data_IF_631428132546
#
_entry.id   IF_631428132546
#
_cell.length_a   1.000
_cell.length_b   1.000
_cell.length_c   1.000
_cell.angle_alpha   90.00
_cell.angle_beta   90.00
_cell.angle_gamma   90.00
#
_symmetry.space_group_name_H-M   'P 1'
#
loop_
_entity.id
_entity.type
_entity.pdbx_description
1 polymer ?
#
# COMPACT_ATOMS: atom_id res chain seq x y z
N UNK A 1 5.00 -15.03 -34.22
CA UNK A 1 5.53 -15.57 -32.40
C UNK A 1 4.74 -14.83 -31.78
N UNK A 2 4.39 -13.77 -31.89
CA UNK A 2 3.42 -12.55 -30.92
C UNK A 2 2.25 -13.33 -30.60
N UNK A 3 1.44 -14.25 -31.68
CA UNK A 3 0.38 -15.14 -31.26
C UNK A 3 0.70 -16.57 -30.34
N UNK A 4 1.94 -16.81 -30.43
CA UNK A 4 2.68 -17.64 -29.16
C UNK A 4 2.69 -17.44 -27.75
N UNK A 5 3.52 -16.28 -27.76
CA UNK A 5 3.44 -15.63 -26.32
C UNK A 5 1.92 -15.35 -25.91
N UNK A 6 1.03 -14.34 -26.76
CA UNK A 6 -0.03 -14.31 -26.24
C UNK A 6 -0.64 -15.07 -25.82
N UNK A 7 -0.96 -16.51 -26.55
CA UNK A 7 -1.53 -17.81 -25.75
C UNK A 7 -1.17 -18.25 -24.67
N UNK A 8 0.85 -18.32 -24.55
CA UNK A 8 0.83 -18.56 -23.15
C UNK A 8 0.39 -17.54 -21.70
N UNK A 9 0.42 -16.43 -21.88
CA UNK A 9 -0.17 -15.86 -20.78
C UNK A 9 -2.04 -16.04 -20.31
N UNK A 10 -2.52 -16.90 -20.97
CA UNK A 10 -3.71 -17.53 -20.64
C UNK A 10 -3.30 -17.78 -19.48
N UNK A 11 -2.06 -18.93 -19.58
CA UNK A 11 -2.04 -19.84 -18.70
C UNK A 11 -1.96 -19.78 -17.69
N UNK A 12 -2.71 -19.68 -15.88
CA UNK A 12 -2.36 -19.49 -14.76
C UNK A 12 -1.35 -19.67 -14.42
N UNK A 13 -0.46 -20.86 -14.88
CA UNK A 13 1.40 -20.97 -14.10
C UNK A 13 1.88 -20.17 -14.69
N UNK A 14 1.55 -19.89 -15.84
CA UNK A 14 2.87 -18.49 -16.52
C UNK A 14 2.81 -17.26 -15.58
N UNK A 15 1.45 -16.99 -15.30
CA UNK A 15 1.46 -16.00 -14.29
C UNK A 15 1.81 -15.67 -12.91
N UNK A 16 1.86 -17.18 -12.24
CA UNK A 16 2.63 -17.53 -10.97
C UNK A 16 3.88 -17.89 -11.10
N UNK A 17 4.73 -18.42 -12.31
CA UNK A 17 5.61 -17.39 -12.47
C UNK A 17 6.40 -15.93 -12.36
N UNK A 18 5.94 -15.60 -13.00
CA UNK A 18 5.89 -13.90 -12.97
C UNK A 18 5.44 -13.62 -11.69
N UNK A 19 4.39 -13.81 -11.09
CA UNK A 19 4.67 -13.29 -9.98
C UNK A 19 5.56 -13.44 -8.54
N UNK A 20 5.96 -14.81 -9.15
CA UNK A 20 7.13 -15.08 -8.42
C UNK A 20 8.40 -13.91 -8.70
N UNK A 21 8.80 -14.34 -9.70
CA UNK A 21 10.03 -13.70 -10.36
C UNK A 21 9.58 -12.05 -9.70
N UNK A 22 8.72 -11.26 -10.47
CA UNK A 22 8.41 -9.90 -9.83
C UNK A 22 8.35 -10.00 -7.79
N UNK A 23 8.10 -10.69 -7.43
CA UNK A 23 8.28 -11.05 -6.01
C UNK A 23 9.68 -10.83 -5.78
N UNK A 24 10.65 -12.03 -6.30
CA UNK A 24 12.08 -12.05 -5.97
C UNK A 24 12.67 -10.57 -6.26
N UNK A 25 12.36 -10.46 -7.42
CA UNK A 25 13.29 -9.04 -7.83
C UNK A 25 13.03 -7.96 -6.81
N UNK A 26 11.97 -7.66 -6.77
CA UNK A 26 11.56 -6.90 -5.51
C UNK A 26 12.17 -6.80 -4.45
N UNK A 27 12.18 -8.18 -3.56
CA UNK A 27 12.89 -8.68 -2.23
C UNK A 27 14.08 -8.82 -2.48
N UNK A 28 14.51 -9.19 -3.35
CA UNK A 28 16.07 -8.67 -3.04
C UNK A 28 16.90 -7.74 -3.35
N UNK A 29 16.00 -6.52 -4.57
CA UNK A 29 16.44 -5.11 -4.03
C UNK A 29 16.10 -4.43 -2.94
N UNK A 30 15.17 -4.79 -2.28
CA UNK A 30 14.94 -4.15 -1.15
C UNK A 30 15.59 -4.86 0.10
N UNK A 31 15.87 -6.07 0.38
CA UNK A 31 17.13 -6.58 1.04
C UNK A 31 18.60 -5.89 0.97
N UNK A 32 18.90 -5.73 -0.53
CA UNK A 32 20.16 -5.26 -0.67
C UNK A 32 20.45 -3.66 -0.76
N UNK A 33 19.15 -2.84 -1.04
CA UNK A 33 18.91 -1.42 -0.86
C UNK A 33 18.75 -0.93 0.64
N UNK A 34 17.88 -1.98 1.67
CA UNK A 34 17.06 -1.19 2.82
C UNK A 34 17.51 -2.02 3.97
N UNK A 35 18.17 -3.44 3.87
CA UNK A 35 17.76 -4.28 5.10
C UNK A 35 19.18 -4.36 5.57
N UNK A 36 20.22 -4.87 4.45
CA UNK A 36 21.55 -5.25 4.82
C UNK A 36 22.51 -4.42 5.34
N UNK A 37 22.30 -3.11 4.23
CA UNK A 37 23.12 -1.94 4.58
C UNK A 37 22.80 -1.01 6.14
N UNK A 38 21.94 -1.49 6.60
CA UNK A 38 21.13 -1.06 7.75
C UNK A 38 20.72 -2.16 9.19
N UNK A 39 21.23 -3.26 8.99
CA UNK A 39 21.07 -3.98 10.20
C UNK A 39 21.30 -3.43 11.40
N UNK A 40 22.03 -2.93 11.57
CA UNK A 40 22.46 -2.19 13.53
C UNK A 40 21.33 -1.53 13.54
N UNK A 41 21.25 -0.32 12.69
CA UNK A 41 20.09 0.92 13.19
C UNK A 41 18.59 -0.25 13.28
N UNK A 42 18.53 -1.09 12.24
CA UNK A 42 17.28 -1.54 12.28
C UNK A 42 17.03 -2.00 13.59
N UNK A 43 18.26 -3.09 14.12
CA UNK A 43 18.01 -3.53 15.42
C UNK A 43 17.78 -2.83 16.54
N UNK A 44 18.34 -1.66 16.59
CA UNK A 44 18.00 -0.80 17.72
C UNK A 44 16.74 0.03 17.38
N UNK A 45 16.47 -0.12 16.25
CA UNK A 45 14.73 0.66 16.04
C UNK A 45 14.15 -0.38 16.30
N UNK A 46 13.84 -1.37 15.80
CA UNK A 46 13.26 -2.59 16.87
C UNK A 46 12.93 -2.36 18.37
N UNK A 47 14.15 -2.52 18.69
CA UNK A 47 14.38 -2.42 20.50
C UNK A 47 13.82 -1.61 21.15
N UNK A 48 13.69 -0.33 20.42
CA UNK A 48 13.59 1.26 20.77
C UNK A 48 12.38 1.33 20.90
N UNK A 49 11.51 0.63 19.50
CA UNK A 49 9.92 0.27 19.44
C UNK A 49 9.36 -0.18 20.96
N UNK A 50 9.84 -1.61 20.69
CA UNK A 50 9.60 -2.77 21.62
C UNK A 50 9.37 -2.11 23.14
N UNK A 51 10.78 -1.65 23.31
CA UNK A 51 10.81 -0.62 24.60
C UNK A 51 10.69 0.45 24.97
N UNK A 52 9.80 0.90 24.02
CA UNK A 52 9.14 2.43 24.70
C UNK A 52 9.97 3.32 24.42
N UNK A 53 11.34 3.33 24.29
CA UNK A 53 12.42 4.12 23.34
C UNK A 53 12.60 5.19 22.35
N UNK A 54 11.22 4.81 21.40
CA UNK A 54 11.28 5.45 20.29
C UNK A 54 10.79 6.99 20.56
N UNK A 55 10.92 7.88 19.65
CA UNK A 55 10.23 8.83 19.50
C UNK A 55 8.69 8.40 18.55
N UNK A 56 7.76 9.30 19.07
CA UNK A 56 6.57 9.58 18.23
C UNK A 56 6.92 10.02 17.11
N UNK A 57 5.94 9.67 15.78
CA UNK A 57 5.22 8.40 15.58
C UNK A 57 5.62 7.00 15.32
N UNK A 58 7.04 7.13 14.98
CA UNK A 58 7.40 5.59 15.31
C UNK A 58 7.23 4.52 16.19
N UNK A 59 7.11 4.92 17.92
CA UNK A 59 6.92 4.17 18.63
C UNK A 59 5.28 3.72 18.60
N UNK A 60 4.72 4.48 17.95
CA UNK A 60 3.33 3.55 17.57
C UNK A 60 2.89 2.61 16.67
N UNK A 61 3.79 2.56 15.88
CA UNK A 61 4.02 1.39 14.27
C UNK A 61 4.66 0.14 15.10
N UNK A 62 4.13 -0.44 15.90
CA UNK A 62 4.25 -2.34 16.34
C UNK A 62 4.26 -3.55 16.02
N UNK A 63 3.32 -3.28 14.76
CA UNK A 63 2.78 -4.24 14.03
C UNK A 63 3.88 -4.81 13.31
N UNK A 64 5.10 -4.15 12.51
CA UNK A 64 6.20 -4.40 11.88
C UNK A 64 7.39 -5.21 13.12
N UNK A 65 7.33 -4.55 13.74
CA UNK A 65 8.59 -4.75 15.31
C UNK A 65 8.09 -6.34 15.88
N UNK A 66 7.14 -6.13 16.13
CA UNK A 66 6.59 -7.63 16.48
C UNK A 66 6.36 -8.85 15.80
N UNK A 67 5.68 -8.72 14.27
CA UNK A 67 6.24 -9.67 13.20
C UNK A 67 7.71 -10.33 13.49
N UNK A 68 9.01 -9.68 13.08
CA UNK A 68 9.86 -9.29 13.11
C UNK A 68 10.39 -10.26 14.69
N UNK A 69 10.18 -9.76 15.36
CA UNK A 69 10.44 -10.33 16.92
C UNK A 69 9.99 -11.81 16.97
N UNK A 70 9.22 -12.25 16.63
CA UNK A 70 8.45 -13.73 16.38
C UNK A 70 8.80 -14.27 15.30
N UNK A 71 9.01 -13.83 14.31
CA UNK A 71 10.12 -14.93 13.33
C UNK A 71 11.48 -14.97 13.61
N UNK A 72 12.38 -14.02 14.71
CA UNK A 72 13.05 -14.35 15.39
C UNK A 72 13.46 -15.22 16.28
N UNK A 73 12.55 -15.04 16.92
CA UNK A 73 11.96 -16.52 18.21
C UNK A 73 12.06 -17.85 17.77
N UNK A 74 11.39 -17.88 16.57
CA UNK A 74 11.22 -18.99 16.03
C UNK A 74 13.27 -19.16 15.03
N UNK A 75 13.55 -18.63 14.45
CA UNK A 75 14.60 -18.88 14.08
C UNK A 75 15.77 -19.12 15.44
N UNK A 76 15.63 -18.51 16.03
CA UNK A 76 16.48 -18.81 17.10
C UNK A 76 17.12 -20.37 17.85
N UNK A 77 16.33 -20.89 17.47
CA UNK A 77 16.88 -22.22 17.88
C UNK A 77 17.28 -22.98 16.56
N UNK A 78 18.14 -22.52 15.21
CA UNK A 78 18.66 -22.60 14.28
C UNK A 78 19.72 -21.60 14.31
N UNK A 79 19.81 -20.27 14.40
CA UNK A 79 20.82 -19.93 13.55
C UNK A 79 20.98 -18.65 15.25
N UNK A 80 21.87 -18.63 15.51
CA UNK A 80 22.63 -18.42 16.64
C UNK A 80 22.62 -16.71 16.37
N UNK A 81 23.39 -16.48 15.36
CA UNK A 81 23.77 -14.65 14.83
C UNK A 81 22.84 -14.09 15.04
N UNK A 82 22.58 -13.12 15.57
CA UNK A 82 21.12 -11.69 16.33
C UNK A 82 21.01 -11.30 14.94
N UNK A 83 21.98 -11.07 14.08
CA UNK A 83 22.20 -10.34 12.28
C UNK A 83 21.77 -10.87 11.75
N UNK A 84 22.07 -12.40 11.66
CA UNK A 84 21.85 -13.16 10.76
C UNK A 84 19.89 -13.07 10.71
N UNK A 85 19.58 -13.93 11.98
CA UNK A 85 17.91 -14.00 12.05
C UNK A 85 17.42 -12.72 11.81
N UNK A 86 17.70 -11.25 12.04
CA UNK A 86 17.04 -10.40 11.91
C UNK A 86 17.44 -10.13 9.97
N UNK A 87 18.11 -10.28 9.69
CA UNK A 87 17.99 -10.27 7.91
C UNK A 87 17.40 -11.11 7.33
N UNK A 88 17.70 -12.23 7.99
CA UNK A 88 16.37 -13.04 7.52
C UNK A 88 14.84 -12.96 7.80
N UNK A 89 14.44 -12.85 8.95
CA UNK A 89 13.15 -12.32 9.33
C UNK A 89 12.61 -11.33 8.42
N UNK A 90 13.93 -10.04 8.21
CA UNK A 90 13.09 -8.87 7.49
C UNK A 90 13.07 -9.20 5.93
N UNK A 91 13.28 -10.40 5.56
CA UNK A 91 13.84 -10.62 4.15
C UNK A 91 12.68 -11.64 3.95
N UNK A 92 11.80 -12.87 4.82
CA UNK A 92 10.82 -13.61 4.82
C UNK A 92 9.39 -12.11 4.78
N UNK A 93 9.78 -11.28 5.72
CA UNK A 93 8.84 -10.31 6.07
C UNK A 93 8.33 -9.81 4.06
N UNK A 94 9.82 -9.18 3.63
CA UNK A 94 9.37 -8.43 2.32
C UNK A 94 9.43 -9.05 1.24
N UNK A 95 9.71 -10.60 1.33
CA UNK A 95 9.28 -11.66 0.22
C UNK A 95 7.81 -11.84 -0.01
N UNK A 96 6.78 -12.21 1.54
CA UNK A 96 5.44 -12.14 1.21
C UNK A 96 5.00 -11.16 1.17
N UNK A 97 5.46 -9.84 1.49
CA UNK A 97 4.85 -8.65 1.54
C UNK A 97 4.73 -8.88 0.07
N UNK A 98 5.78 -8.55 -0.76
CA UNK A 98 5.86 -8.42 -2.33
C UNK A 98 5.55 -9.22 -2.92
N UNK A 99 5.44 -10.70 -2.45
CA UNK A 99 4.08 -11.97 -2.88
C UNK A 99 2.65 -11.33 -2.59
N UNK A 100 2.51 -10.89 -1.43
CA UNK A 100 0.64 -10.43 -1.54
C UNK A 100 0.62 -9.28 -1.91
N UNK A 101 1.73 -8.37 -2.09
CA UNK A 101 1.00 -7.06 -3.25
C UNK A 101 1.51 -7.62 -4.55
N UNK A 102 1.85 -8.22 -5.47
CA UNK A 102 1.69 -8.63 -6.35
C UNK A 102 0.48 -9.51 -6.59
N UNK A 103 0.47 -10.49 -5.76
CA UNK A 103 -1.12 -11.44 -6.29
C UNK A 103 -1.95 -10.29 -5.98
N UNK A 104 -2.73 -10.22 -5.03
CA UNK A 104 -3.26 -8.91 -4.52
C UNK A 104 -3.64 -7.59 -5.49
N UNK A 105 -2.76 -7.24 -6.16
CA UNK A 105 -3.05 -6.43 -7.06
C UNK A 105 -3.01 -6.50 -8.35
N UNK A 106 -2.45 -8.09 -8.79
CA UNK A 106 -3.31 -9.11 -10.29
C UNK A 106 -4.53 -9.06 -9.87
N UNK A 107 -5.13 -9.32 -8.56
CA UNK A 107 -6.34 -9.92 -8.89
C UNK A 107 -7.51 -9.11 -8.61
N UNK A 108 -6.93 -7.61 -8.31
CA UNK A 108 -7.64 -6.05 -8.10
C UNK A 108 -7.86 -5.83 -9.71
N UNK A 109 -6.41 -6.24 -10.61
CA UNK A 109 -6.71 -5.58 -12.13
C UNK A 109 -7.44 -6.32 -12.73
N UNK A 110 -7.83 -7.50 -12.55
CA UNK A 110 -8.18 -8.61 -13.19
C UNK A 110 -10.17 -8.31 -12.69
N UNK A 111 -10.44 -7.65 -11.69
CA UNK A 111 -12.23 -7.07 -11.90
C UNK A 111 -12.16 -6.28 -12.44
N UNK A 112 -10.94 -5.45 -13.21
CA UNK A 112 -11.20 -4.39 -13.67
C UNK A 112 -11.25 -4.58 -15.15
N UNK A 113 -10.39 -5.26 -15.39
CA UNK A 113 -9.69 -5.54 -16.99
C UNK A 113 -9.23 -7.21 -17.55
N UNK A 114 -9.17 -7.03 -18.54
CA UNK A 114 -8.63 -8.29 -18.86
C UNK A 114 -7.50 -8.95 -18.42
N UNK A 115 -7.05 -10.51 -18.51
CA UNK A 115 -5.15 -10.60 -18.53
C UNK A 115 -4.53 -10.11 -19.12
N UNK A 116 -4.47 -9.68 -20.30
CA UNK A 116 -3.40 -8.69 -20.53
C UNK A 116 -3.22 -7.39 -20.28
N UNK A 117 -4.32 -6.83 -19.67
CA UNK A 117 -4.21 -5.61 -19.32
C UNK A 117 -3.61 -5.65 -17.79
N UNK A 118 -4.36 -6.61 -17.50
CA UNK A 118 -3.81 -6.78 -15.73
C UNK A 118 -2.38 -6.93 -15.52
N UNK A 119 -1.63 -8.05 -16.39
CA UNK A 119 -0.19 -8.19 -16.98
C UNK A 119 0.47 -7.05 -16.74
N UNK A 120 -0.03 -5.80 -18.10
CA UNK A 120 0.69 -4.41 -17.71
C UNK A 120 0.74 -3.88 -16.64
N UNK A 121 -0.37 -4.00 -15.98
CA UNK A 121 -0.49 -3.16 -14.91
C UNK A 121 0.69 -3.67 -13.86
N UNK A 122 0.54 -5.11 -13.61
CA UNK A 122 1.92 -5.65 -12.50
C UNK A 122 3.23 -4.94 -13.00
N UNK A 123 3.54 -5.06 -14.44
CA UNK A 123 5.08 -4.62 -14.78
C UNK A 123 5.26 -2.92 -14.63
N UNK A 124 3.82 -2.67 -14.63
CA UNK A 124 3.62 -0.70 -14.13
C UNK A 124 4.10 -0.40 -12.40
N UNK A 125 3.56 -1.47 -11.89
CA UNK A 125 4.17 -1.01 -10.23
C UNK A 125 5.18 -1.71 -10.37
N UNK A 126 6.03 -2.75 -11.16
CA UNK A 126 7.03 -3.19 -10.96
C UNK A 126 8.59 -2.19 -11.23
N UNK A 127 8.24 -1.04 -11.79
CA UNK A 127 8.61 0.07 -12.25
C UNK A 127 8.97 0.87 -11.38
N UNK A 128 7.60 1.09 -10.44
CA UNK A 128 7.50 2.26 -9.37
C UNK A 128 8.27 1.63 -8.19
N UNK A 129 8.15 0.29 -8.07
CA UNK A 129 8.83 -0.15 -6.74
C UNK A 129 10.09 0.31 -6.34
N UNK A 130 11.26 0.11 -7.19
CA UNK A 130 12.18 0.50 -7.12
C UNK A 130 12.92 1.76 -7.01
N UNK A 131 11.84 2.59 -7.51
CA UNK A 131 12.35 4.20 -7.43
C UNK A 131 11.55 4.62 -6.42
N UNK A 132 10.35 3.87 -5.37
CA UNK A 132 9.83 4.35 -4.53
C UNK A 132 11.16 4.05 -2.94
N UNK A 133 12.13 3.45 -3.77
CA UNK A 133 13.58 3.01 -2.09
C UNK A 133 14.03 4.12 -2.12
N UNK A 134 13.42 5.34 -1.40
CA UNK A 134 14.54 6.51 -0.97
C UNK A 134 14.98 6.47 0.36
N UNK A 135 15.00 5.51 0.94
CA UNK A 135 14.96 5.61 2.96
C UNK A 135 15.25 4.00 3.27
N UNK A 136 15.95 3.85 5.05
CA UNK A 136 15.42 2.86 5.45
C UNK A 136 14.39 2.18 5.92
N UNK A 137 13.61 3.25 6.33
CA UNK A 137 12.35 2.74 7.42
C UNK A 137 11.30 2.36 6.11
N UNK A 138 11.13 2.24 4.88
CA UNK A 138 10.60 1.71 4.16
C UNK A 138 9.76 1.01 3.88
N UNK A 139 9.92 -0.02 4.43
CA UNK A 139 9.33 -2.05 4.58
C UNK A 139 8.11 -1.33 5.39
N UNK A 140 7.62 -0.42 5.92
CA UNK A 140 6.19 0.19 6.80
C UNK A 140 5.42 0.74 5.54
N UNK A 141 5.91 0.82 4.50
CA UNK A 141 5.43 1.46 3.07
C UNK A 141 4.50 0.47 2.55
N UNK A 142 5.33 -0.42 2.31
CA UNK A 142 4.76 -1.57 1.72
C UNK A 142 4.01 -2.60 2.23
N UNK A 143 4.28 -2.40 3.34
CA UNK A 143 3.22 -3.78 4.37
C UNK A 143 1.78 -2.86 4.21
N UNK A 144 2.01 -1.02 4.23
CA UNK A 144 0.87 -0.62 4.07
C UNK A 144 0.08 -0.92 2.45
N UNK A 145 0.83 -0.92 2.23
CA UNK A 145 0.35 -0.61 0.20
C UNK A 145 -0.50 -2.57 0.16
N UNK A 146 0.30 -3.28 0.88
CA UNK A 146 -0.48 -4.51 1.10
C UNK A 146 -1.72 -4.50 1.63
N UNK A 147 -2.00 -3.89 2.65
CA UNK A 147 -2.98 -3.90 3.16
C UNK A 147 -4.14 -2.85 2.17
N UNK A 148 -3.77 -1.72 1.42
CA UNK A 148 -4.98 -1.43 0.88
C UNK A 148 -5.14 -2.61 -0.24
N UNK A 149 -4.16 -3.18 -0.76
CA UNK A 149 -4.81 -4.47 -1.71
C UNK A 149 -5.48 -5.60 -0.97
N UNK A 150 -4.99 -5.91 0.24
CA UNK A 150 -6.15 -7.15 0.52
C UNK A 150 -7.17 -5.91 0.75
N UNK A 151 -7.66 -4.92 1.34
CA UNK A 151 -8.42 -4.29 0.91
C UNK A 151 -9.83 -3.99 0.44
N UNK A 152 -8.69 -3.67 -0.83
CA UNK A 152 -9.75 -4.04 -2.33
C UNK A 152 -10.16 -5.11 -2.57
N UNK A 153 -9.66 -6.15 -2.58
CA UNK A 153 -9.20 -7.30 -2.92
C UNK A 153 -10.83 -7.79 -1.88
N UNK A 154 -11.14 -7.47 -0.66
CA UNK A 154 -12.27 -7.69 0.08
C UNK A 154 -13.63 -6.66 -0.36
N UNK A 155 -13.63 -5.79 -0.38
CA UNK A 155 -15.16 -4.97 -0.83
C UNK A 155 -14.92 -5.31 -2.52
N UNK A 156 -14.61 -5.63 -3.51
CA UNK A 156 -14.63 -5.97 -4.98
C UNK A 156 -14.95 -7.66 -4.85
N UNK A 157 -14.77 -7.97 -4.25
CA UNK A 157 -15.15 -9.36 -3.56
C UNK A 157 -16.69 -9.76 -2.65
N UNK A 158 -17.02 -8.68 -2.49
CA UNK A 158 -18.01 -8.67 -1.59
C UNK A 158 -17.67 -9.62 -0.19
N UNK A 159 -16.38 -9.33 0.17
CA UNK A 159 -15.61 -9.98 1.52
C UNK A 159 -15.61 -9.15 2.97
N UNK A 160 -16.55 -7.50 2.31
CA UNK A 160 -16.13 -6.53 3.52
C UNK A 160 -16.41 -7.25 5.26
N UNK A 161 -17.10 -7.84 5.50
CA UNK A 161 -17.76 -8.54 6.92
C UNK A 161 -15.95 -8.57 7.28
N UNK A 162 -14.86 -9.02 6.73
CA UNK A 162 -13.76 -8.83 7.19
C UNK A 162 -12.64 -8.11 7.21
N UNK A 163 -13.02 -6.27 7.09
CA UNK A 163 -13.07 -5.38 6.60
C UNK A 163 -12.27 -4.42 8.04
N UNK A 164 -13.13 -4.15 8.95
CA UNK A 164 -12.63 -3.98 10.42
C UNK A 164 -11.59 -4.50 11.42
N UNK A 165 -11.42 -5.92 10.75
CA UNK A 165 -10.09 -6.45 11.00
C UNK A 165 -8.95 -6.29 10.55
N UNK A 166 -9.18 -5.78 9.72
CA UNK A 166 -7.88 -5.45 8.53
C UNK A 166 -7.93 -4.24 8.88
N UNK A 167 -8.69 -3.42 8.96
CA UNK A 167 -8.40 -1.91 9.44
C UNK A 167 -7.66 -1.78 10.53
N UNK A 168 -8.14 -2.43 11.68
CA UNK A 168 -7.67 -2.53 13.12
C UNK A 168 -5.99 -2.82 13.06
N UNK A 169 -5.89 -4.12 12.18
CA UNK A 169 -4.49 -4.28 12.21
C UNK A 169 -3.60 -3.43 11.52
N UNK A 170 -4.41 -2.88 10.39
CA UNK A 170 -3.68 -1.97 9.65
C UNK A 170 -3.10 -0.46 9.96
N UNK A 171 -3.75 -0.32 11.35
CA UNK A 171 -3.46 1.06 12.22
C UNK A 171 -2.43 0.71 12.66
N UNK A 172 -1.66 -0.41 13.46
CA UNK A 172 -0.92 -0.93 13.70
C UNK A 172 0.27 -0.64 12.99
N UNK A 173 -0.11 -0.47 11.84
CA UNK A 173 1.49 -0.26 10.78
C UNK A 173 1.53 1.28 10.92
N UNK A 174 0.64 1.84 10.70
CA UNK A 174 0.07 2.86 10.05
C UNK A 174 -1.16 3.68 10.12
N UNK A 175 -1.28 4.83 10.72
CA UNK A 175 -2.25 5.79 10.66
C UNK A 175 -3.09 6.01 8.81
N UNK A 176 -2.21 6.27 7.92
CA UNK A 176 -3.03 6.19 5.97
C UNK A 176 -3.67 5.61 6.05
N UNK A 177 -3.71 3.88 6.85
CA UNK A 177 -4.60 3.62 6.81
C UNK A 177 -5.96 3.77 6.28
N UNK A 178 -6.50 5.16 7.26
CA UNK A 178 -7.54 6.12 6.57
C UNK A 178 -8.51 6.16 5.76
N UNK A 179 -7.29 6.26 4.74
CA UNK A 179 -7.58 6.53 3.27
C UNK A 179 -8.31 5.26 2.81
N UNK A 180 -8.11 4.29 3.40
CA UNK A 180 -8.52 2.74 3.02
C UNK A 180 -10.19 3.08 3.48
N UNK A 181 -10.48 3.24 4.34
CA UNK A 181 -11.83 3.07 4.33
C UNK A 181 -12.81 4.68 3.27
N UNK A 182 -11.88 5.68 3.30
CA UNK A 182 -12.42 6.70 2.41
C UNK A 182 -12.61 6.12 1.08
N UNK A 183 -11.94 5.23 0.38
CA UNK A 183 -11.73 4.54 -0.90
C UNK A 183 -13.25 3.52 -0.64
N UNK A 184 -13.23 2.19 0.47
CA UNK A 184 -14.36 1.99 0.78
C UNK A 184 -15.89 3.12 1.03
N UNK A 185 -15.85 3.78 1.16
CA UNK A 185 -17.05 4.88 1.13
C UNK A 185 -17.35 5.35 -0.10
N UNK A 186 -16.52 5.40 -1.35
CA UNK A 186 -16.58 5.65 -2.26
C UNK A 186 -16.73 4.82 -3.63
N UNK A 187 -16.17 3.71 -2.88
CA UNK A 187 -16.58 2.35 -4.03
C UNK A 187 -18.45 2.10 -3.54
N UNK A 188 -19.10 2.36 -2.38
CA UNK A 188 -20.16 2.18 -1.65
C UNK A 188 -20.92 3.01 -2.38
N UNK A 189 -20.71 4.04 -2.30
CA UNK A 189 -21.24 5.35 -3.01
C UNK A 189 -21.92 5.30 -4.11
N UNK A 190 -20.40 4.89 -5.07
CA UNK A 190 -20.72 4.26 -6.51
C UNK A 190 -21.73 3.46 -6.92
N UNK A 191 -21.57 2.16 -6.10
CA UNK A 191 -22.41 0.75 -6.41
C UNK A 191 -24.07 1.33 -5.87
N UNK A 192 -24.29 2.09 -4.83
CA UNK A 192 -25.81 2.25 -4.59
C UNK A 192 -26.10 1.97 -3.15
N UNK A 193 -24.73 1.37 -2.79
CA UNK A 193 -24.98 0.53 -1.32
C UNK A 193 -24.85 1.33 0.18
N UNK A 194 -24.51 2.65 -0.08
CA UNK A 194 -23.65 3.56 0.97
C UNK A 194 -24.78 3.80 2.57
N UNK A 195 -25.82 3.55 1.81
CA UNK A 195 -27.18 3.91 2.75
C UNK A 195 -27.51 2.13 3.31
N UNK A 196 -27.49 1.56 3.04
CA UNK A 196 -27.37 0.14 3.30
C UNK A 196 -27.51 -0.11 4.74
N UNK A 197 -27.99 -0.54 5.75
CA UNK A 197 -27.85 -0.90 7.14
C UNK A 197 -26.88 -1.42 7.19
N UNK A 198 -26.15 -2.52 6.56
CA UNK A 198 -25.52 -3.73 6.82
C UNK A 198 -23.73 -3.19 6.41
N UNK A 199 -23.74 -2.05 5.39
CA UNK A 199 -22.59 -1.53 5.20
C UNK A 199 -22.36 -0.09 5.96
N UNK A 200 -23.30 0.82 6.42
CA UNK A 200 -23.06 1.66 7.95
C UNK A 200 -22.35 0.70 8.93
N UNK A 201 -23.14 -0.17 9.30
CA UNK A 201 -22.55 -1.15 10.37
C UNK A 201 -21.17 -1.79 9.88
N UNK A 202 -21.27 -1.66 8.76
CA UNK A 202 -19.51 -2.27 8.38
C UNK A 202 -18.69 -0.79 8.91
N UNK A 203 -19.13 0.57 8.38
CA UNK A 203 -18.52 1.60 8.35
C UNK A 203 -18.05 1.85 9.87
N UNK A 204 -18.98 1.99 10.37
CA UNK A 204 -18.91 2.09 12.06
C UNK A 204 -17.91 1.23 12.73
N UNK A 205 -18.26 0.03 12.26
CA UNK A 205 -17.22 -1.37 12.91
C UNK A 205 -15.65 -0.72 12.87
N UNK A 206 -15.18 -0.25 11.53
CA UNK A 206 -14.09 0.20 10.85
C UNK A 206 -13.74 1.65 11.72
N UNK A 207 -13.98 2.60 11.76
CA UNK A 207 -14.21 3.07 12.52
C UNK A 207 -13.82 3.30 13.82
N UNK A 208 -14.40 2.19 14.41
CA UNK A 208 -14.15 1.97 16.05
C UNK A 208 -12.87 0.86 16.30
N UNK A 209 -12.93 0.00 15.18
CA UNK A 209 -11.37 -0.99 15.23
C UNK A 209 -10.11 0.36 14.99
N UNK A 210 -9.94 0.94 14.24
CA UNK A 210 -8.95 2.55 13.89
C UNK A 210 -9.20 2.70 15.11
N UNK A 211 -10.05 3.66 15.76
CA UNK A 211 -9.77 4.36 16.93
C UNK A 211 -9.33 3.26 18.28
N UNK A 212 -9.90 2.09 18.27
CA UNK A 212 -9.45 1.16 19.63
C UNK A 212 -7.98 0.64 19.31
N UNK A 213 -7.73 0.79 18.21
CA UNK A 213 -6.21 0.42 17.43
C UNK A 213 -5.34 1.55 17.73
N UNK A 214 -5.99 2.51 17.20
CA UNK A 214 -4.96 4.17 17.54
C UNK A 214 -4.87 4.82 18.86
N UNK A 215 -5.81 4.80 19.66
CA UNK A 215 -5.84 5.10 21.17
C UNK A 215 -5.18 3.93 22.05
N UNK A 216 -5.49 2.71 21.41
CA UNK A 216 -5.12 1.21 22.35
C UNK A 216 -3.72 1.89 22.46
N UNK A 217 -2.96 1.73 21.53
CA UNK A 217 -0.88 1.74 21.49
C UNK A 217 -1.24 3.23 22.30
N UNK A 218 -1.64 4.54 21.81
CA UNK A 218 -1.19 5.57 22.51
C UNK A 218 -1.23 5.06 24.01
N UNK A 219 -2.32 4.69 24.31
CA UNK A 219 -2.38 4.90 26.38
C UNK A 219 -1.69 3.70 26.39
N UNK A 220 -1.47 2.45 25.72
CA UNK A 220 -0.46 1.62 26.39
C UNK A 220 0.91 2.08 26.15
N UNK A 221 1.62 2.82 25.23
CA UNK A 221 3.05 3.67 25.18
C UNK A 221 3.03 5.19 25.80
N UNK A 222 1.62 5.40 26.41
CA UNK A 222 1.97 7.37 26.92
C UNK A 222 1.66 8.11 25.73
N UNK A 223 0.82 8.87 25.80
CA UNK A 223 0.94 9.85 25.14
C UNK A 223 1.93 10.73 25.00
N UNK A 224 2.64 11.05 23.76
CA UNK A 224 3.94 12.07 24.06
C UNK A 224 4.12 12.96 22.42
N UNK A 225 4.22 14.03 22.23
CA UNK A 225 4.17 15.03 21.70
C UNK A 225 4.97 14.61 20.60
N UNK A 226 5.23 14.87 19.32
CA UNK A 226 5.87 14.63 18.05
C UNK A 226 6.62 15.55 18.02
N UNK A 227 8.03 15.51 18.12
CA UNK A 227 8.90 16.31 17.41
C UNK A 227 8.62 16.78 16.02
N UNK A 228 7.94 15.95 15.22
CA UNK A 228 7.70 15.74 13.54
C UNK A 228 6.07 17.17 13.33
N UNK A 229 6.57 17.91 14.00
CA UNK A 229 5.50 19.27 13.34
C UNK A 229 5.21 19.39 11.97
N UNK A 230 4.21 19.89 11.93
CA UNK A 230 3.83 20.34 10.20
C UNK A 230 4.74 21.76 9.82
N UNK A 231 4.79 22.80 11.13
CA UNK A 231 6.05 23.85 10.48
C UNK A 231 7.39 23.00 9.96
N UNK A 232 7.71 21.92 10.95
CA UNK A 232 8.82 20.86 10.49
C UNK A 232 9.08 20.43 8.85
N UNK A 233 7.74 19.89 8.54
CA UNK A 233 7.65 19.17 7.25
C UNK A 233 7.74 20.30 6.02
N UNK A 234 6.43 21.48 6.32
CA UNK A 234 6.70 22.49 5.83
C UNK A 234 7.96 23.06 5.53
N UNK A 235 8.78 23.32 6.15
CA UNK A 235 9.82 23.66 6.01
C UNK A 235 11.01 23.21 5.27
N UNK A 236 11.03 22.00 5.65
CA UNK A 236 11.49 20.93 4.94
C UNK A 236 10.69 20.84 2.82
N UNK A 237 9.75 20.50 3.00
CA UNK A 237 9.35 20.24 1.82
C UNK A 237 9.57 21.92 1.03
N UNK A 238 9.34 23.10 1.83
CA UNK A 238 9.71 24.14 0.88
C UNK A 238 11.29 25.21 1.01
N UNK A 239 11.84 23.90 1.41
CA UNK A 239 13.50 24.11 1.16
C UNK A 239 14.22 23.85 0.02
N UNK A 240 14.48 25.47 -0.68
CA UNK A 240 14.45 25.31 -2.45
C UNK A 240 15.63 24.40 -2.75
N UNK A 241 16.37 24.09 -2.39
CA UNK A 241 17.74 23.29 -2.10
C UNK A 241 16.80 21.83 -2.20
N UNK A 242 16.19 21.36 -1.10
CA UNK A 242 15.32 20.07 -1.69
C UNK A 242 14.56 19.90 -2.53
N UNK A 243 13.71 20.95 -2.40
CA UNK A 243 12.34 21.00 -3.51
C UNK A 243 13.20 20.57 -5.13
N UNK A 244 14.15 21.97 -5.68
CA UNK A 244 14.30 21.72 -6.80
C UNK A 244 15.59 20.46 -7.23
N UNK A 245 16.25 19.86 -6.21
CA UNK A 245 17.20 18.93 -6.01
C UNK A 245 16.78 17.93 -5.98
N UNK A 246 15.99 17.65 -4.94
CA UNK A 246 15.08 15.76 -4.42
C UNK A 246 13.71 15.50 -5.22
N UNK A 247 13.00 16.75 -4.36
CA UNK A 247 11.17 16.61 -4.55
C UNK A 247 11.01 16.53 -6.18
N UNK A 248 11.39 17.39 -6.53
CA UNK A 248 10.40 17.60 -8.41
C UNK A 248 11.04 16.40 -9.13
N UNK A 249 12.67 16.60 -9.62
CA UNK A 249 12.93 15.73 -10.32
C UNK A 249 12.53 13.92 -9.80
N UNK A 250 12.28 13.97 -8.27
CA UNK A 250 11.37 12.57 -8.30
C UNK A 250 9.96 12.61 -8.99
N UNK A 251 9.61 13.25 -8.10
CA UNK A 251 8.06 13.64 -8.37
C UNK A 251 7.58 13.64 -9.77
N UNK A 252 8.51 14.39 -10.22
CA UNK A 252 8.11 13.93 -12.02
C UNK A 252 8.55 12.95 -13.04
N UNK A 253 9.81 12.41 -12.54
CA UNK A 253 10.35 11.06 -12.97
C UNK A 253 9.27 9.98 -12.84
N UNK A 254 8.26 9.78 -11.52
CA UNK A 254 7.52 8.41 -10.70
C UNK A 254 6.07 8.58 -10.89
N UNK A 255 5.40 10.14 -10.63
CA UNK A 255 4.63 10.49 -10.47
C UNK A 255 4.02 11.64 -11.47
N UNK A 256 4.45 12.33 -12.35
CA UNK A 256 4.04 13.26 -13.03
C UNK A 256 2.91 12.36 -14.37
N UNK A 257 3.97 11.37 -15.04
CA UNK A 257 3.71 10.50 -16.21
C UNK A 257 2.16 9.85 -15.85
N UNK A 258 2.11 9.30 -14.54
CA UNK A 258 0.65 8.76 -14.12
C UNK A 258 -0.28 9.34 -13.59
N UNK A 259 0.04 10.52 -13.45
CA UNK A 259 -1.12 12.08 -13.07
C UNK A 259 -1.49 12.47 -14.55
N UNK A 260 -0.68 12.64 -15.21
CA UNK A 260 -1.19 13.78 -16.63
C UNK A 260 -2.03 12.31 -17.25
N UNK A 261 -1.51 11.17 -17.51
CA UNK A 261 -3.05 10.11 -18.50
C UNK A 261 -3.50 9.73 -17.39
N UNK A 262 -3.59 9.73 -15.83
CA UNK A 262 -5.02 9.97 -15.10
C UNK A 262 -5.86 11.10 -15.26
N UNK A 263 -5.14 12.39 -15.50
CA UNK A 263 -6.33 13.30 -16.03
C UNK A 263 -7.14 13.19 -17.46
N UNK A 264 -6.31 12.23 -18.36
CA UNK A 264 -7.14 11.99 -19.84
C UNK A 264 -7.96 10.86 -19.58
N UNK A 265 -7.82 9.90 -18.52
CA UNK A 265 -8.56 9.27 -18.18
C UNK A 265 -10.08 9.26 -17.13
N UNK A 266 -10.02 10.36 -16.89
CA UNK A 266 -10.85 11.23 -15.58
C UNK A 266 -12.35 10.86 -16.31
N UNK A 267 -12.43 11.60 -17.50
CA UNK A 267 -13.72 11.31 -17.94
C UNK A 267 -14.32 10.38 -18.44
N UNK A 268 -13.08 9.37 -18.84
CA UNK A 268 -13.64 7.62 -19.40
C UNK A 268 -13.99 6.94 -17.99
N UNK A 269 -13.26 7.30 -16.90
CA UNK A 269 -13.42 6.68 -15.73
C UNK A 269 -14.82 6.62 -14.80
N UNK A 270 -14.85 5.18 -14.00
CA UNK A 270 -16.12 5.24 -13.19
C UNK A 270 -16.26 6.22 -12.23
N UNK A 271 -17.43 6.44 -11.60
CA UNK A 271 -17.45 7.31 -10.31
C UNK A 271 -16.61 7.13 -9.05
N UNK A 272 -16.02 5.88 -9.10
CA UNK A 272 -15.09 5.15 -7.76
C UNK A 272 -13.94 5.88 -7.95
N UNK A 273 -13.62 5.54 -9.12
CA UNK A 273 -11.95 6.69 -9.46
C UNK A 273 -11.88 8.29 -9.86
N UNK A 274 -12.82 8.19 -10.17
CA UNK A 274 -13.30 9.54 -10.29
C UNK A 274 -13.08 10.73 -9.19
N UNK A 275 -13.60 10.12 -8.19
CA UNK A 275 -13.56 10.23 -6.07
C UNK A 275 -12.32 9.74 -6.15
N UNK A 276 -11.96 8.93 -6.08
CA UNK A 276 -10.85 8.25 -5.24
C UNK A 276 -9.33 9.38 -6.12
N UNK A 277 -9.50 9.36 -7.44
CA UNK A 277 -8.16 10.25 -7.68
C UNK A 277 -8.34 12.04 -7.63
N UNK A 278 -9.61 12.32 -7.09
CA UNK A 278 -9.87 13.98 -6.45
C UNK A 278 -9.49 13.48 -5.04
N UNK A 279 -9.75 12.41 -4.30
CA UNK A 279 -9.10 12.48 -3.10
C UNK A 279 -7.65 12.20 -2.48
N UNK A 280 -7.10 11.85 -4.03
CA UNK A 280 -5.74 11.63 -3.97
C UNK A 280 -4.79 13.36 -4.14
N UNK A 281 -5.56 14.14 -3.95
CA UNK A 281 -5.31 15.65 -3.85
C UNK A 281 -5.11 15.95 -2.28
N UNK A 282 -6.09 15.34 -1.90
CA UNK A 282 -6.36 15.75 -0.22
C UNK A 282 -4.89 14.69 0.21
N UNK A 283 -4.97 13.75 -0.04
CA UNK A 283 -3.94 12.73 0.05
C UNK A 283 -2.59 13.14 -0.19
N UNK A 284 -2.25 13.81 -0.91
CA UNK A 284 -0.85 15.13 -1.14
C UNK A 284 -0.64 15.92 -0.14
N UNK A 285 -1.97 16.57 -0.23
CA UNK A 285 -1.57 17.81 1.03
C UNK A 285 -1.63 17.38 2.42
N UNK A 286 -2.11 16.16 2.66
CA UNK A 286 -2.04 15.71 4.19
C UNK A 286 0.21 15.31 4.05
N UNK A 287 0.27 14.68 2.92
CA UNK A 287 1.59 14.17 3.14
C UNK A 287 2.41 15.22 3.18
N UNK A 288 2.35 16.40 2.22
CA UNK A 288 3.13 17.71 2.56
C UNK A 288 3.13 18.35 3.88
N UNK A 289 2.13 17.72 4.69
CA UNK A 289 2.10 18.40 6.37
C UNK A 289 2.21 17.70 7.37
N UNK A 290 2.35 16.07 6.80
CA UNK A 290 3.09 15.49 7.93
C UNK A 290 3.83 14.30 7.26
N UNK A 291 4.62 14.60 6.61
CA UNK A 291 5.60 13.45 5.56
C UNK A 291 6.18 14.56 5.13
N UNK A 292 7.64 13.98 4.29
CA UNK A 292 9.28 14.38 3.66
C UNK A 292 8.06 14.12 2.29
N UNK A 293 8.05 14.80 1.10
CA UNK A 293 7.58 14.50 -0.44
C UNK A 293 8.74 13.82 -1.12
N UNK A 294 10.05 13.86 -0.72
CA UNK A 294 10.92 12.49 -1.13
C UNK A 294 10.74 11.67 -1.01
N UNK A 295 9.63 11.42 0.32
CA UNK A 295 9.51 9.44 0.51
C UNK A 295 8.51 8.84 0.06
N UNK A 296 8.96 8.79 -1.24
CA UNK A 296 7.86 8.08 -2.39
C UNK A 296 7.31 6.87 -1.64
N UNK A 297 7.69 6.07 -1.44
CA UNK A 297 7.00 4.95 -0.74
C UNK A 297 5.91 5.31 -0.09
N UNK A 298 5.42 6.26 0.54
CA UNK A 298 4.43 6.57 1.51
C UNK A 298 3.48 7.14 0.11
N UNK A 299 3.12 7.07 -0.89
CA UNK A 299 2.85 7.76 -1.95
C UNK A 299 2.13 6.23 -2.92
N UNK A 300 2.95 4.97 -2.58
CA UNK A 300 2.59 3.82 -3.23
C UNK A 300 1.17 3.57 -3.69
N UNK A 301 0.50 3.86 -2.04
CA UNK A 301 -0.97 3.49 -2.11
C UNK A 301 -2.00 4.30 -3.50
N UNK A 302 -1.93 5.91 -3.76
CA UNK A 302 -2.00 6.30 -5.28
C UNK A 302 -2.06 5.65 -6.32
N UNK A 303 -0.98 4.62 -6.81
CA UNK A 303 -0.50 4.00 -7.44
C UNK A 303 -2.22 2.77 -7.93
N UNK A 304 -2.23 2.38 -6.70
CA UNK A 304 -3.82 1.48 -7.30
C UNK A 304 -4.87 2.09 -7.79
N UNK A 305 -4.43 3.64 -8.03
CA UNK A 305 -5.83 4.27 -8.44
C UNK A 305 -5.53 4.89 -9.85
N UNK A 306 -4.08 5.25 -9.88
CA UNK A 306 -3.26 5.84 -10.93
C UNK A 306 -3.35 4.58 -11.75
N UNK A 307 -3.06 3.68 -11.56
CA UNK A 307 -2.31 2.68 -12.98
C UNK A 307 -3.49 2.07 -13.24
N UNK A 308 -4.67 1.96 -13.03
CA UNK A 308 -6.02 1.78 -13.39
C UNK A 308 -6.29 2.71 -14.38
N UNK A 309 -6.54 3.92 -14.15
CA UNK A 309 -6.98 4.99 -14.76
C UNK A 309 -5.75 5.12 -16.08
N UNK A 310 -4.29 5.33 -16.18
CA UNK A 310 -3.51 4.86 -16.91
C UNK A 310 -3.75 3.40 -17.68
N UNK A 311 -4.08 2.57 -17.33
CA UNK A 311 -4.40 1.38 -18.04
C UNK A 311 -5.73 1.73 -18.96
N UNK A 312 -6.93 2.21 -18.40
CA UNK A 312 -7.60 2.86 -19.37
C UNK A 312 -7.71 3.47 -20.73
N UNK A 313 -6.32 4.38 -20.63
CA UNK A 313 -5.81 5.22 -21.56
C UNK A 313 -4.89 4.73 -22.78
N UNK A 314 -4.46 3.83 -21.89
CA UNK A 314 -3.11 2.92 -22.39
C UNK A 314 -3.45 1.63 -23.74
N UNK A 315 -4.76 1.14 -23.06
CA UNK A 315 -4.79 -0.20 -23.95
C UNK A 315 -6.38 0.40 -24.34
N UNK A 316 -7.05 1.10 -24.11
CA UNK A 316 -8.54 1.24 -24.37
C UNK A 316 -9.94 0.63 -23.46
N UNK A 317 -9.22 -0.28 -22.76
CA UNK A 317 -10.22 -1.11 -21.97
C UNK A 317 -10.71 -0.25 -21.12
N UNK A 318 -11.97 0.45 -21.38
CA UNK A 318 -12.73 0.77 -19.75
C UNK A 318 -12.82 -0.34 -18.62
N UNK A 319 -12.80 0.18 -17.46
CA UNK A 319 -12.58 -0.66 -16.07
C UNK A 319 -14.48 -1.32 -15.96
N UNK A 320 -14.49 -2.52 -16.70
CA UNK A 320 -15.81 -3.07 -16.80
C UNK A 320 -16.19 -3.75 -15.17
N UNK A 321 -16.70 -3.30 -14.32
CA UNK A 321 -17.08 -4.35 -13.50
C UNK A 321 -18.24 -5.22 -14.21
N UNK A 322 -18.47 -5.34 -15.16
CA UNK A 322 -19.37 -7.02 -15.93
C UNK A 322 -19.26 -7.97 -14.98
N UNK A 323 -17.73 -8.47 -14.42
CA UNK A 323 -17.46 -9.34 -14.31
C UNK A 323 -17.37 -9.30 -12.65
N UNK A 324 -17.87 -8.58 -12.08
CA UNK A 324 -18.26 -8.61 -10.61
C UNK A 324 -20.15 -8.99 -10.59
N UNK A 325 -20.38 -10.38 -10.49
CA UNK A 325 -21.71 -10.85 -10.46
C UNK A 325 -22.59 -9.77 -9.46
N UNK A 326 -23.60 -9.36 -10.04
CA UNK A 326 -24.48 -8.70 -9.57
C UNK A 326 -25.08 -9.11 -8.59
N UNK A 327 -24.96 -9.34 -6.92
CA UNK A 327 -25.73 -9.82 -6.35
C UNK A 327 -27.08 -9.67 -6.52
N UNK A 328 -27.66 -10.34 -7.03
CA UNK A 328 -29.19 -10.42 -7.45
C UNK A 328 -29.75 -9.61 -6.66
N UNK A 329 -30.96 -8.91 -7.07
CA UNK A 329 -31.97 -7.94 -6.75
C UNK A 329 -32.75 -8.88 -6.45
N UNK A 330 -32.51 -9.19 -5.08
CA UNK A 330 -33.56 -9.50 -4.53
C UNK A 330 -34.75 -8.69 -3.96
N UNK A 331 -35.50 -8.26 -5.17
CA UNK A 331 -36.66 -7.31 -5.26
C UNK A 331 -37.33 -8.21 -4.20
N UNK A 332 -37.89 -8.22 -2.90
CA UNK A 332 -38.64 -7.95 -1.83
C UNK A 332 -39.56 -7.14 -1.59
#
# INVERSE_FOLDING_TARGET
MTDKIIMGLENPKAVYILLLILTLVSSVLVCKEVIIPHVDARIQFENDVLNNQMEPPYQYRVLKPLIARALQILLSGIIDSVKTRHVLSYSMIVFFCFLGIYYFFYMYLRYLFSNKTSIIGLLLLQTVIPLSITGYYMIGDFITLLFYLVGFSLFFSNKDRYFPILIGLATLNREQIVFLLLFYVFYLFYRGQLFDKRKILIIIACVTAFLVAFIGVRIYFGLKISQYTIALHVARNTELKRLFLQIIPLWFAEIAGFVLISILAFKKSNLFFKLSFISLGLYVLLFFLKGNLWELAKFLPAFLIMIPMSLQVLTGELANESNIKPLGKTIH
#
